data_IF_086164973274
#
_entry.id   IF_086164973274
#
_cell.length_a   1.000
_cell.length_b   1.000
_cell.length_c   1.000
_cell.angle_alpha   90.00
_cell.angle_beta   90.00
_cell.angle_gamma   90.00
#
_symmetry.space_group_name_H-M   'P 1'
#
loop_
_entity.id
_entity.type
_entity.pdbx_description
1 polymer ?
#
# COMPACT_ATOMS: atom_id res chain seq x y z
N UNK A 1 -14.36 147.63 -10.03
CA UNK A 1 -14.34 146.09 -8.80
C UNK A 1 -15.26 144.70 -9.27
N UNK A 2 -16.35 145.07 -9.83
CA UNK A 2 -16.90 144.46 -10.22
C UNK A 2 -16.02 143.45 -11.19
N UNK A 3 -15.65 143.28 -12.34
CA UNK A 3 -15.09 142.41 -13.38
C UNK A 3 -14.00 141.38 -12.02
N UNK A 4 -13.10 141.53 -11.26
CA UNK A 4 -12.47 140.72 -10.62
C UNK A 4 -13.54 139.88 -9.43
N UNK A 5 -14.29 140.32 -9.07
CA UNK A 5 -15.48 139.17 -8.21
C UNK A 5 -16.26 138.11 -9.48
N UNK A 6 -15.96 138.39 -10.74
CA UNK A 6 -16.51 137.75 -12.12
C UNK A 6 -15.64 136.61 -12.24
N UNK A 7 -14.27 137.24 -12.29
CA UNK A 7 -13.48 136.17 -12.58
C UNK A 7 -13.06 134.74 -11.67
N UNK A 8 -13.14 135.37 -9.98
CA UNK A 8 -13.30 134.68 -9.19
C UNK A 8 -14.34 133.57 -8.80
N UNK A 9 -15.21 133.79 -9.27
CA UNK A 9 -16.74 133.42 -9.44
C UNK A 9 -16.15 132.11 -10.45
N UNK A 10 -15.88 132.07 -11.66
CA UNK A 10 -15.75 131.45 -13.07
C UNK A 10 -14.26 130.35 -12.65
N UNK A 11 -13.50 130.85 -12.24
CA UNK A 11 -12.15 130.20 -11.28
C UNK A 11 -12.80 129.20 -10.58
N UNK A 12 -13.94 129.51 -9.52
CA UNK A 12 -14.22 128.32 -8.25
C UNK A 12 -15.67 127.22 -9.11
N UNK A 13 -16.12 127.79 -10.15
CA UNK A 13 -16.62 127.04 -10.55
C UNK A 13 -15.86 125.97 -11.62
N UNK A 14 -14.98 126.19 -11.96
CA UNK A 14 -13.66 125.73 -13.00
C UNK A 14 -13.30 124.57 -12.64
N UNK A 15 -12.80 124.93 -10.85
CA UNK A 15 -12.02 123.79 -9.90
C UNK A 15 -12.76 123.02 -9.30
N UNK A 16 -14.13 123.60 -8.96
CA UNK A 16 -15.55 122.67 -8.62
C UNK A 16 -15.63 121.33 -9.72
N UNK A 17 -15.46 121.99 -10.70
CA UNK A 17 -16.44 121.47 -11.88
C UNK A 17 -14.89 119.97 -12.02
N UNK A 18 -13.36 120.16 -12.11
CA UNK A 18 -12.61 119.65 -12.05
C UNK A 18 -12.48 118.65 -11.25
N UNK A 19 -12.56 119.25 -9.81
CA UNK A 19 -12.60 118.08 -8.73
C UNK A 19 -14.12 117.27 -8.55
N UNK A 20 -15.10 117.89 -9.25
CA UNK A 20 -16.38 116.78 -9.87
C UNK A 20 -15.83 115.44 -10.42
N UNK A 21 -15.21 115.81 -11.82
CA UNK A 21 -14.21 114.75 -12.96
C UNK A 21 -13.49 114.17 -12.36
N UNK A 22 -12.37 114.35 -11.60
CA UNK A 22 -11.31 113.71 -10.60
C UNK A 22 -12.54 112.70 -9.63
N UNK A 23 -13.34 112.90 -9.27
CA UNK A 23 -14.16 112.27 -8.21
C UNK A 23 -14.55 111.16 -8.53
N UNK A 24 -15.12 111.51 -10.15
CA UNK A 24 -16.08 110.45 -10.35
C UNK A 24 -14.78 109.74 -11.48
N UNK A 25 -14.08 109.78 -11.70
CA UNK A 25 -12.65 109.49 -12.42
C UNK A 25 -12.34 108.06 -11.74
N UNK A 26 -11.54 108.86 -10.26
CA UNK A 26 -11.07 108.48 -9.07
C UNK A 26 -12.62 107.18 -8.31
N UNK A 27 -13.18 107.24 -8.56
CA UNK A 27 -14.60 106.29 -8.25
C UNK A 27 -14.94 105.44 -9.11
N UNK A 28 -14.81 105.63 -10.44
CA UNK A 28 -14.86 105.27 -11.59
C UNK A 28 -13.54 103.80 -11.85
N UNK A 29 -12.67 104.20 -11.74
CA UNK A 29 -11.14 103.60 -12.06
C UNK A 29 -11.19 102.48 -10.27
N UNK A 30 -11.26 103.43 -9.01
CA UNK A 30 -11.40 102.30 -8.22
C UNK A 30 -12.67 101.04 -8.36
N UNK A 31 -13.58 101.42 -8.98
CA UNK A 31 -15.02 100.27 -9.59
C UNK A 31 -14.40 99.27 -10.48
N UNK A 32 -13.08 99.80 -11.24
CA UNK A 32 -12.81 99.38 -12.46
C UNK A 32 -11.76 97.99 -12.59
N UNK A 33 -11.13 98.27 -11.50
CA UNK A 33 -9.73 97.68 -10.65
C UNK A 33 -10.22 97.36 -9.50
N UNK A 34 -9.90 97.85 -8.40
CA UNK A 34 -10.49 97.48 -7.70
C UNK A 34 -11.59 96.55 -6.96
N UNK A 35 -12.63 96.49 -7.38
CA UNK A 35 -13.63 95.28 -7.69
C UNK A 35 -13.30 94.33 -7.87
N UNK A 36 -12.79 93.67 -8.85
CA UNK A 36 -12.35 92.75 -9.29
C UNK A 36 -11.34 91.89 -8.72
N UNK A 37 -10.63 93.07 -8.03
CA UNK A 37 -9.08 92.55 -7.49
C UNK A 37 -9.65 91.98 -5.55
N UNK A 38 -10.67 92.56 -5.09
CA UNK A 38 -11.22 92.14 -4.22
C UNK A 38 -11.80 90.83 -4.27
N UNK A 39 -12.61 90.75 -5.59
CA UNK A 39 -13.59 89.60 -5.55
C UNK A 39 -12.59 88.47 -5.82
N UNK A 40 -11.56 88.34 -6.43
CA UNK A 40 -10.38 87.31 -6.59
C UNK A 40 -9.90 87.17 -5.25
N UNK A 41 -9.29 88.63 -4.26
CA UNK A 41 -8.76 88.13 -2.91
C UNK A 41 -9.84 87.86 -2.01
N UNK A 42 -11.22 88.01 -2.19
CA UNK A 42 -12.25 87.27 -1.16
C UNK A 42 -12.29 85.54 -1.58
N UNK A 43 -12.37 85.40 -2.91
CA UNK A 43 -12.45 83.88 -3.23
C UNK A 43 -11.76 83.30 -2.49
N UNK A 44 -9.89 83.47 -3.03
CA UNK A 44 -9.17 83.19 -2.17
C UNK A 44 -8.79 82.50 -0.84
N UNK A 45 -9.43 83.78 0.04
CA UNK A 45 -9.53 83.58 1.17
C UNK A 45 -10.69 82.91 1.65
N UNK A 46 -11.94 82.67 1.21
CA UNK A 46 -13.25 81.54 1.31
C UNK A 46 -12.34 80.20 0.88
N UNK A 47 -11.87 80.24 0.26
CA UNK A 47 -10.37 79.22 -0.01
C UNK A 47 -9.76 78.72 0.97
N UNK A 48 -8.84 79.44 1.22
CA UNK A 48 -7.85 79.28 2.48
C UNK A 48 -8.40 79.14 3.85
N UNK A 49 -9.63 79.98 4.30
CA UNK A 49 -10.23 80.20 5.16
C UNK A 49 -11.26 79.59 5.81
N UNK A 50 -12.15 79.52 4.73
CA UNK A 50 -13.79 78.68 4.42
C UNK A 50 -13.87 77.24 4.26
N UNK A 51 -14.88 76.72 4.43
CA UNK A 51 -15.10 75.39 3.57
C UNK A 51 -14.39 75.09 2.26
N UNK A 52 -13.30 75.45 1.69
CA UNK A 52 -12.77 74.72 0.45
C UNK A 52 -13.69 74.76 -0.51
N UNK A 53 -14.84 75.57 -0.92
CA UNK A 53 -16.18 75.46 -1.82
C UNK A 53 -15.20 75.58 -3.36
N UNK A 54 -15.08 74.76 -4.33
CA UNK A 54 -14.34 74.84 -5.10
C UNK A 54 -15.02 74.89 -6.57
N UNK A 55 -16.48 75.46 -5.71
CA UNK A 55 -17.50 75.26 -7.07
C UNK A 55 -17.89 76.84 -7.35
N UNK A 56 -17.13 77.62 -6.58
CA UNK A 56 -17.39 78.56 -6.75
C UNK A 56 -16.54 79.81 -7.94
N UNK A 57 -17.00 80.08 -9.14
CA UNK A 57 -16.66 80.77 -10.45
C UNK A 57 -17.08 82.31 -10.30
N UNK A 58 -15.87 83.42 -10.48
CA UNK A 58 -15.66 84.64 -10.34
C UNK A 58 -16.61 84.64 -11.66
N UNK A 59 -17.29 85.55 -11.59
CA UNK A 59 -18.17 85.67 -12.95
C UNK A 59 -17.27 86.97 -13.48
N UNK A 60 -16.72 86.49 -14.95
CA UNK A 60 -15.69 87.85 -15.97
C UNK A 60 -16.41 88.41 -16.86
N UNK A 61 -17.11 90.04 -16.26
CA UNK A 61 -17.71 90.70 -16.58
C UNK A 61 -16.57 91.55 -17.75
N UNK A 62 -15.33 91.78 -17.71
CA UNK A 62 -14.87 92.38 -17.95
C UNK A 62 -13.71 91.99 -19.44
N UNK A 63 -13.15 92.59 -20.13
CA UNK A 63 -12.73 92.28 -21.33
C UNK A 63 -11.05 92.60 -21.15
N UNK A 64 -11.23 93.18 -19.98
CA UNK A 64 -9.45 93.79 -20.07
C UNK A 64 -8.64 92.86 -18.83
N UNK A 65 -7.66 93.30 -18.46
CA UNK A 65 -6.92 92.58 -17.66
C UNK A 65 -7.81 91.93 -16.43
N UNK A 66 -8.56 92.80 -15.79
CA UNK A 66 -9.30 91.94 -14.76
C UNK A 66 -9.45 90.88 -15.15
N UNK A 67 -10.40 91.00 -16.04
CA UNK A 67 -11.24 89.57 -16.81
C UNK A 67 -10.26 88.09 -17.31
N UNK A 68 -9.13 88.64 -17.57
CA UNK A 68 -8.08 88.36 -17.98
C UNK A 68 -7.48 87.23 -17.05
N UNK A 69 -7.44 87.69 -15.02
CA UNK A 69 -6.85 87.31 -14.30
C UNK A 69 -8.52 86.58 -13.61
N UNK A 70 -9.40 87.19 -13.81
CA UNK A 70 -10.64 86.32 -13.59
C UNK A 70 -10.57 84.75 -14.32
N UNK A 71 -10.48 84.66 -15.36
CA UNK A 71 -10.27 83.51 -16.35
C UNK A 71 -8.92 82.59 -16.08
N UNK A 72 -7.95 82.73 -15.47
CA UNK A 72 -6.74 82.50 -14.71
C UNK A 72 -6.90 81.45 -13.56
N UNK A 73 -7.83 82.13 -12.87
CA UNK A 73 -8.14 82.21 -11.30
C UNK A 73 -9.94 80.58 -11.65
N UNK A 74 -10.31 80.86 -12.71
CA UNK A 74 -11.34 79.97 -12.40
C UNK A 74 -10.54 78.35 -13.18
N UNK A 75 -9.96 79.06 -14.31
CA UNK A 75 -8.84 77.97 -14.86
C UNK A 75 -8.03 76.68 -13.64
N UNK A 76 -7.79 77.96 -12.41
CA UNK A 76 -7.03 77.15 -11.35
C UNK A 76 -7.94 76.40 -10.85
N UNK A 77 -9.21 76.89 -10.74
CA UNK A 77 -9.86 76.33 -9.18
C UNK A 77 -10.57 75.06 -10.38
N UNK A 78 -10.80 74.61 -11.50
CA UNK A 78 -10.95 73.54 -12.00
C UNK A 78 -9.97 72.62 -11.63
N UNK A 79 -8.54 73.52 -12.03
CA UNK A 79 -7.67 72.17 -12.56
C UNK A 79 -8.00 71.37 -10.71
N UNK A 80 -7.56 72.24 -9.62
CA UNK A 80 -7.75 72.11 -8.29
C UNK A 80 -8.90 71.43 -8.29
N UNK A 81 -10.44 70.92 -8.56
CA UNK A 81 -11.05 70.23 -7.95
C UNK A 81 -10.93 68.73 -8.77
N UNK A 82 -10.40 68.96 -10.48
CA UNK A 82 -9.81 67.91 -10.76
C UNK A 82 -9.16 66.91 -10.01
N UNK A 83 -8.06 67.82 -9.86
CA UNK A 83 -6.93 66.76 -8.58
C UNK A 83 -7.93 66.33 -7.68
N UNK A 84 -8.42 67.05 -6.78
CA UNK A 84 -9.13 66.53 -5.56
C UNK A 84 -10.29 65.39 -5.83
N UNK A 85 -10.98 65.69 -7.28
CA UNK A 85 -11.77 64.49 -7.53
C UNK A 85 -11.07 63.05 -7.84
N UNK A 86 -10.19 63.38 -8.27
CA UNK A 86 -9.03 62.58 -8.62
C UNK A 86 -8.28 61.49 -7.43
N UNK A 87 -7.79 62.28 -6.34
CA UNK A 87 -7.10 61.55 -5.00
C UNK A 87 -8.50 61.08 -4.09
N UNK A 88 -10.04 62.03 -4.68
CA UNK A 88 -10.73 61.07 -3.90
C UNK A 88 -11.33 59.61 -4.58
N UNK A 89 -11.00 59.25 -5.63
CA UNK A 89 -11.44 58.29 -6.24
C UNK A 89 -10.31 57.21 -6.08
N UNK A 90 -9.20 57.65 -6.19
CA UNK A 90 -8.06 57.02 -5.51
C UNK A 90 -7.72 56.05 -4.26
N UNK A 91 -8.34 57.28 -3.49
CA UNK A 91 -8.74 57.06 -2.08
C UNK A 91 -9.74 55.95 -1.83
N UNK A 92 -11.09 55.82 -2.62
CA UNK A 92 -12.03 55.08 -2.49
C UNK A 92 -11.34 53.71 -3.32
N UNK A 93 -10.43 53.88 -4.46
CA UNK A 93 -10.50 52.49 -4.91
C UNK A 93 -9.23 52.08 -3.99
N UNK A 94 -8.32 52.64 -3.09
CA UNK A 94 -7.71 52.16 -2.19
C UNK A 94 -8.03 51.46 -0.93
N UNK A 95 -9.43 52.11 -0.89
CA UNK A 95 -9.95 51.56 0.06
C UNK A 95 -10.78 50.22 0.36
N UNK A 96 -11.12 49.97 -1.17
CA UNK A 96 -12.08 49.01 -1.57
C UNK A 96 -10.39 47.80 -2.04
N UNK A 97 -9.44 47.86 -2.04
CA UNK A 97 -7.99 47.01 -2.66
C UNK A 97 -7.83 46.50 -1.06
N UNK A 98 -7.61 47.76 -0.15
CA UNK A 98 -7.15 47.10 1.10
C UNK A 98 -8.19 46.11 1.81
N UNK A 99 -9.79 46.34 1.97
CA UNK A 99 -10.83 45.66 2.17
C UNK A 99 -10.99 44.04 1.62
N UNK A 100 -10.41 44.05 -0.14
CA UNK A 100 -10.63 42.72 -0.47
C UNK A 100 -8.90 42.13 0.10
N UNK A 101 -7.70 43.10 0.23
CA UNK A 101 -6.81 42.00 0.56
C UNK A 101 -6.96 41.91 2.19
N UNK A 102 -7.81 42.03 2.75
CA UNK A 102 -8.35 41.56 4.12
C UNK A 102 -8.41 40.37 4.07
N UNK A 103 -9.81 40.51 3.53
CA UNK A 103 -10.39 39.09 3.11
C UNK A 103 -9.84 38.13 2.78
N UNK A 104 -8.79 38.34 1.50
CA UNK A 104 -7.69 37.25 1.30
C UNK A 104 -6.89 36.65 1.87
N UNK A 105 -6.53 37.72 3.19
CA UNK A 105 -5.60 37.27 4.10
C UNK A 105 -6.14 36.34 5.09
N UNK A 106 -7.53 36.55 5.81
CA UNK A 106 -8.66 35.55 6.57
C UNK A 106 -8.32 34.56 5.75
N UNK A 107 -9.24 34.57 4.51
CA UNK A 107 -9.12 33.17 4.09
C UNK A 107 -7.92 32.44 4.27
N UNK A 108 -6.56 33.04 3.43
CA UNK A 108 -5.32 32.65 3.81
C UNK A 108 -5.19 31.85 5.11
N UNK A 109 -5.13 32.68 6.14
CA UNK A 109 -5.02 32.11 7.08
C UNK A 109 -6.13 30.55 7.69
N UNK A 110 -7.31 30.63 7.21
CA UNK A 110 -7.87 29.62 7.55
C UNK A 110 -7.44 28.49 6.89
N UNK A 111 -6.56 28.62 5.45
CA UNK A 111 -6.57 27.52 4.68
C UNK A 111 -5.13 26.83 5.28
N UNK A 112 -4.09 27.85 5.84
CA UNK A 112 -3.05 27.63 6.32
C UNK A 112 -3.50 26.49 7.47
N UNK A 113 -4.31 26.97 8.69
CA UNK A 113 -5.17 26.24 9.69
C UNK A 113 -5.41 24.66 9.36
N UNK A 114 -6.63 24.87 8.58
CA UNK A 114 -6.56 23.57 7.42
C UNK A 114 -5.56 22.58 7.09
N UNK A 115 -4.68 23.14 6.42
CA UNK A 115 -3.51 22.20 5.89
C UNK A 115 -2.41 22.18 7.14
N UNK A 116 -2.29 22.47 8.43
CA UNK A 116 -1.62 22.36 9.45
C UNK A 116 -1.84 20.99 9.55
N UNK A 117 -3.76 21.26 10.29
CA UNK A 117 -4.11 19.61 10.58
C UNK A 117 -4.26 19.12 9.85
N UNK A 118 -3.94 18.64 8.09
CA UNK A 118 -3.54 17.64 7.06
C UNK A 118 -2.65 17.03 7.32
N UNK A 119 -1.24 18.03 7.77
CA UNK A 119 -0.03 17.69 7.70
C UNK A 119 0.40 16.88 9.42
N UNK A 120 -0.53 17.44 9.93
CA UNK A 120 -0.32 16.39 11.45
C UNK A 120 -0.83 15.03 11.08
N UNK A 121 -2.16 14.85 10.31
CA UNK A 121 -2.80 13.37 9.96
C UNK A 121 -1.99 12.78 9.56
N UNK A 122 -1.42 13.37 8.11
CA UNK A 122 -0.32 12.64 7.08
C UNK A 122 1.23 12.13 7.98
N UNK A 123 1.19 13.00 8.82
CA UNK A 123 2.78 12.77 9.60
C UNK A 123 2.39 11.24 11.21
N UNK A 124 0.74 11.82 11.46
CA UNK A 124 0.53 10.63 12.00
C UNK A 124 1.01 8.99 11.21
N UNK A 125 -0.17 9.12 10.22
CA UNK A 125 -0.52 8.05 8.84
C UNK A 125 1.17 7.55 8.57
N UNK A 126 2.37 8.24 8.42
CA UNK A 126 3.21 8.00 8.05
C UNK A 126 4.16 7.25 8.99
N UNK A 127 4.20 7.68 10.14
CA UNK A 127 4.73 6.81 11.33
C UNK A 127 3.91 5.67 11.79
N UNK A 128 2.84 5.39 11.44
CA UNK A 128 1.94 4.45 11.53
C UNK A 128 2.47 3.10 10.47
N UNK A 129 2.53 3.78 9.15
CA UNK A 129 3.30 3.51 8.01
C UNK A 129 4.76 2.62 8.32
N UNK A 130 6.08 3.48 8.76
CA UNK A 130 7.30 3.04 9.16
C UNK A 130 7.08 1.54 10.31
N UNK A 131 5.84 1.75 11.56
CA UNK A 131 6.25 0.41 11.89
C UNK A 131 5.36 -0.41 11.36
N UNK A 132 4.51 -0.40 10.79
CA UNK A 132 4.36 -1.77 10.18
C UNK A 132 4.79 -2.16 8.67
N UNK A 133 5.83 -0.86 8.35
CA UNK A 133 6.72 -1.67 7.29
C UNK A 133 7.97 -2.90 8.28
N UNK A 134 8.10 -2.11 9.30
CA UNK A 134 9.68 -2.74 10.55
C UNK A 134 8.90 -4.56 10.80
N UNK A 135 7.22 -4.30 11.28
CA UNK A 135 6.31 -5.29 11.58
C UNK A 135 6.56 -6.66 10.41
N UNK A 136 5.96 -5.79 9.56
CA UNK A 136 6.13 -6.82 8.13
C UNK A 136 7.45 -7.95 7.83
N UNK A 137 8.56 -6.39 7.65
CA UNK A 137 10.03 -7.20 7.36
C UNK A 137 10.61 -8.30 8.74
N UNK A 138 10.40 -7.81 9.94
CA UNK A 138 10.10 -8.92 11.25
C UNK A 138 9.46 -9.93 10.93
N UNK A 139 8.21 -10.43 10.49
CA UNK A 139 7.34 -11.68 10.19
C UNK A 139 8.10 -12.14 8.94
N UNK A 140 8.02 -11.50 8.24
CA UNK A 140 9.01 -12.35 6.42
C UNK A 140 10.13 -13.09 6.94
N UNK A 141 11.20 -12.33 8.17
CA UNK A 141 12.23 -13.17 8.63
C UNK A 141 12.00 -14.04 9.75
N UNK A 142 10.76 -13.82 10.08
CA UNK A 142 10.50 -15.23 10.71
C UNK A 142 9.89 -16.30 9.99
N UNK A 143 9.38 -15.91 8.72
CA UNK A 143 8.39 -16.97 8.18
C UNK A 143 9.45 -17.59 6.93
N UNK A 144 10.87 -16.95 7.04
CA UNK A 144 11.60 -17.42 5.83
C UNK A 144 12.32 -18.66 6.78
N UNK A 145 12.78 -18.42 8.10
CA UNK A 145 12.93 -19.15 9.12
C UNK A 145 12.39 -20.38 9.22
N UNK A 146 11.13 -20.30 9.13
CA UNK A 146 10.20 -21.59 9.58
C UNK A 146 9.94 -22.09 8.13
N UNK A 147 10.31 -21.35 7.10
CA UNK A 147 10.78 -21.97 5.72
C UNK A 147 12.22 -22.92 5.46
N UNK A 148 13.07 -22.52 5.96
CA UNK A 148 14.09 -23.07 6.24
C UNK A 148 13.54 -24.35 7.37
N UNK A 149 13.33 -24.50 8.41
CA UNK A 149 13.23 -25.83 9.50
C UNK A 149 12.16 -26.51 8.59
N UNK A 150 11.28 -26.03 7.89
CA UNK A 150 10.28 -26.98 7.01
C UNK A 150 11.40 -27.84 6.03
N UNK A 151 11.93 -27.05 5.28
CA UNK A 151 12.78 -27.84 4.15
C UNK A 151 13.81 -28.44 4.75
N UNK A 152 14.16 -28.52 6.02
CA UNK A 152 14.97 -29.84 6.71
C UNK A 152 14.66 -30.52 7.01
N UNK A 153 13.02 -30.81 7.90
CA UNK A 153 11.86 -31.92 7.84
C UNK A 153 11.64 -32.55 6.49
N UNK A 154 11.41 -31.74 5.77
CA UNK A 154 11.63 -32.49 4.39
C UNK A 154 12.22 -33.12 3.53
N UNK A 155 13.42 -32.97 4.29
CA UNK A 155 14.90 -33.21 3.52
C UNK A 155 15.07 -34.56 4.48
N UNK A 156 14.59 -34.46 5.38
CA UNK A 156 15.04 -35.83 6.61
C UNK A 156 13.37 -37.03 6.34
N UNK A 157 12.50 -36.48 5.99
CA UNK A 157 11.64 -37.08 5.55
C UNK A 157 11.59 -38.00 3.95
N UNK A 158 12.64 -37.62 3.32
CA UNK A 158 13.14 -37.94 1.77
C UNK A 158 14.30 -39.19 1.69
N UNK A 159 14.67 -38.74 2.96
CA UNK A 159 15.89 -39.81 3.49
C UNK A 159 15.21 -40.90 4.12
N UNK A 160 14.17 -40.72 5.00
CA UNK A 160 13.70 -41.77 5.57
C UNK A 160 12.73 -42.32 4.79
N UNK A 161 11.85 -42.15 3.74
CA UNK A 161 11.09 -42.67 2.65
C UNK A 161 12.10 -43.71 1.70
N UNK A 162 13.79 -43.19 1.65
CA UNK A 162 14.72 -43.89 0.99
C UNK A 162 14.99 -44.95 1.54
N UNK A 163 15.05 -44.69 3.15
CA UNK A 163 15.53 -46.36 3.60
C UNK A 163 13.97 -47.00 3.78
N UNK A 164 13.15 -46.45 3.69
CA UNK A 164 11.53 -47.67 4.02
C UNK A 164 12.15 -48.59 2.80
N UNK A 165 11.93 -47.66 1.22
CA UNK A 165 11.94 -48.48 -0.26
C UNK A 165 13.18 -49.52 -0.12
N UNK A 166 14.62 -49.38 0.61
CA UNK A 166 15.26 -50.04 0.56
C UNK A 166 15.11 -51.27 1.38
N UNK A 167 14.65 -51.15 2.66
CA UNK A 167 14.21 -52.11 3.23
C UNK A 167 13.15 -53.08 3.13
N UNK A 168 12.12 -52.22 2.41
CA UNK A 168 10.88 -53.49 1.82
C UNK A 168 11.65 -53.89 0.48
N UNK A 169 12.60 -53.45 -0.34
CA UNK A 169 13.49 -54.33 -1.24
C UNK A 169 14.23 -55.56 -0.95
N UNK A 170 14.66 -55.21 0.45
CA UNK A 170 15.25 -56.79 1.08
C UNK A 170 14.26 -57.17 1.84
N UNK A 171 13.18 -56.80 2.07
CA UNK A 171 12.02 -57.99 2.66
C UNK A 171 11.72 -58.74 0.98
N UNK A 172 11.64 -58.05 0.43
CA UNK A 172 11.12 -58.63 -1.09
C UNK A 172 12.13 -59.57 -1.71
N UNK A 173 13.64 -59.75 -1.37
CA UNK A 173 14.67 -60.34 -1.53
C UNK A 173 14.68 -61.47 -0.73
N UNK A 174 14.20 -61.54 1.06
CA UNK A 174 13.96 -62.46 1.76
C UNK A 174 13.21 -63.73 1.56
N UNK A 175 11.52 -62.91 1.06
CA UNK A 175 10.50 -63.79 0.76
C UNK A 175 10.84 -64.36 -0.47
N UNK A 176 11.28 -63.92 -1.59
CA UNK A 176 11.69 -64.78 -2.85
C UNK A 176 12.75 -66.11 -2.40
N UNK A 177 14.04 -65.42 -1.84
CA UNK A 177 14.80 -66.90 -1.58
C UNK A 177 14.10 -67.99 -0.21
N UNK A 178 13.15 -67.11 0.46
CA UNK A 178 12.03 -68.17 1.30
C UNK A 178 11.25 -69.26 0.36
N UNK A 179 10.63 -68.32 -0.60
CA UNK A 179 9.62 -69.14 -2.14
C UNK A 179 10.55 -70.16 -2.78
N UNK A 180 11.87 -69.78 -2.84
CA UNK A 180 12.88 -71.04 -3.41
C UNK A 180 13.42 -72.40 -2.76
N UNK A 181 13.05 -71.55 -1.53
CA UNK A 181 13.45 -72.91 -0.47
C UNK A 181 12.40 -73.54 -0.43
N UNK A 182 10.92 -73.29 -0.12
CA UNK A 182 9.89 -74.31 -0.18
C UNK A 182 9.62 -75.13 -1.52
N UNK A 183 9.80 -74.25 -2.98
CA UNK A 183 9.40 -75.10 -3.59
C UNK A 183 10.73 -76.04 -4.03
N UNK A 184 11.80 -76.26 -3.26
CA UNK A 184 13.03 -77.27 -2.81
C UNK A 184 12.08 -78.43 -1.94
N UNK A 185 11.56 -77.98 -1.28
CA UNK A 185 10.87 -79.20 0.05
C UNK A 185 10.12 -79.37 -0.86
N UNK A 186 9.43 -78.85 -2.01
CA UNK A 186 7.93 -79.67 -2.59
C UNK A 186 8.29 -80.95 -3.11
N UNK A 187 9.81 -80.15 -4.15
CA UNK A 187 10.78 -81.14 -4.90
C UNK A 187 10.92 -82.44 -3.93
N UNK A 188 11.15 -82.30 -2.90
CA UNK A 188 12.10 -83.60 -1.53
C UNK A 188 10.43 -84.14 -1.65
N UNK A 189 9.48 -83.64 -1.11
CA UNK A 189 8.29 -84.48 -0.83
C UNK A 189 7.93 -85.10 -1.59
N UNK A 190 8.14 -84.68 -3.64
CA UNK A 190 7.49 -85.30 -4.25
C UNK A 190 8.07 -86.73 -4.06
N UNK A 191 9.95 -86.58 -3.93
CA UNK A 191 10.89 -87.69 -3.63
C UNK A 191 10.40 -88.56 -3.18
N UNK A 192 10.08 -88.34 -1.73
CA UNK A 192 9.88 -89.02 -0.97
C UNK A 192 8.58 -89.87 -1.62
N UNK A 193 7.37 -89.30 -1.63
CA UNK A 193 6.00 -89.98 -2.53
C UNK A 193 6.35 -91.20 -3.75
N UNK A 194 7.43 -90.94 -4.12
CA UNK A 194 7.86 -91.80 -5.01
C UNK A 194 8.76 -92.99 -4.32
N UNK A 195 9.48 -92.85 -3.41
CA UNK A 195 10.11 -93.86 -2.40
C UNK A 195 9.02 -94.74 -2.34
N UNK A 196 8.03 -94.45 -1.53
CA UNK A 196 7.11 -94.78 -0.40
C UNK A 196 6.14 -95.69 -1.38
N UNK A 197 6.21 -95.16 -2.70
CA UNK A 197 4.96 -96.05 -3.57
C UNK A 197 6.05 -97.68 -3.93
N UNK A 198 7.28 -97.28 -3.80
CA UNK A 198 8.29 -98.61 -4.20
C UNK A 198 8.18 -99.54 -3.05
N UNK A 199 8.50 -98.81 -2.11
CA UNK A 199 8.16 -99.26 -0.63
C UNK A 199 6.88 -100.47 -0.82
N UNK A 200 6.02 -99.75 -0.66
CA UNK A 200 4.33 -100.31 -0.51
C UNK A 200 4.42 -101.89 -1.55
N UNK A 201 5.22 -101.31 -3.32
CA UNK A 201 4.82 -102.28 -4.01
C UNK A 201 6.02 -103.27 -3.14
N UNK A 202 7.06 -103.31 -3.02
CA UNK A 202 7.73 -104.47 -2.48
C UNK A 202 7.29 -105.07 -1.24
N UNK A 203 6.44 -104.20 -0.70
CA UNK A 203 6.00 -104.97 0.88
C UNK A 203 4.71 -106.07 0.25
N UNK A 204 3.85 -105.35 -0.91
CA UNK A 204 2.55 -106.01 -1.33
C UNK A 204 3.33 -107.43 -2.22
N UNK A 205 4.15 -107.43 -2.52
CA UNK A 205 5.30 -108.46 -3.06
C UNK A 205 5.46 -109.10 -1.84
N UNK A 206 6.04 -108.83 -1.20
CA UNK A 206 6.47 -109.56 -0.11
C UNK A 206 5.48 -110.33 0.51
N UNK A 207 4.13 -109.77 0.60
CA UNK A 207 2.33 -110.13 0.97
C UNK A 207 2.49 -111.53 0.25
N UNK A 208 2.03 -111.21 -0.52
CA UNK A 208 2.50 -112.15 -1.80
C UNK A 208 3.13 -113.63 -1.81
N UNK A 209 4.57 -113.01 -1.56
CA UNK A 209 5.57 -114.23 -1.60
C UNK A 209 5.09 -115.26 -0.23
N UNK A 210 5.38 -114.60 0.72
CA UNK A 210 4.52 -115.30 1.90
C UNK A 210 3.52 -116.00 2.22
N UNK A 211 1.87 -115.39 1.78
CA UNK A 211 1.35 -116.14 1.32
C UNK A 211 1.85 -117.63 0.06
N UNK A 212 2.29 -117.26 -0.74
CA UNK A 212 2.65 -118.57 -1.48
C UNK A 212 3.04 -119.47 -0.40
N UNK A 213 4.28 -119.06 0.36
CA UNK A 213 5.09 -119.65 0.75
C UNK A 213 4.12 -120.75 2.40
N UNK A 214 3.13 -119.72 2.77
CA UNK A 214 2.29 -120.12 3.79
C UNK A 214 1.19 -121.30 2.98
N UNK A 215 0.68 -121.05 2.13
CA UNK A 215 0.21 -122.36 1.15
C UNK A 215 1.01 -123.46 0.83
N UNK A 216 2.30 -123.25 0.71
CA UNK A 216 3.13 -124.27 0.38
C UNK A 216 3.54 -125.40 1.55
N UNK A 217 3.89 -124.39 2.06
CA UNK A 217 4.17 -125.19 4.18
C UNK A 217 3.25 -125.98 4.40
N UNK A 218 1.80 -125.53 4.13
CA UNK A 218 0.54 -125.94 4.22
C UNK A 218 -0.12 -127.02 3.84
N UNK A 219 0.73 -127.22 2.58
CA UNK A 219 1.10 -128.22 1.32
C UNK A 219 1.84 -129.27 1.73
N UNK A 220 2.99 -128.93 2.13
CA UNK A 220 4.00 -130.14 3.06
C UNK A 220 3.35 -130.78 4.48
N UNK A 221 2.46 -130.36 4.75
CA UNK A 221 2.00 -131.04 6.15
C UNK A 221 2.64 -130.74 7.53
N UNK A 222 2.57 -131.65 8.61
CA UNK A 222 3.37 -131.73 9.41
C UNK A 222 4.89 -131.12 9.13
N UNK A 223 5.55 -131.92 8.04
CA UNK A 223 6.90 -130.87 7.49
C UNK A 223 6.78 -129.45 7.48
N UNK A 224 5.97 -128.85 6.81
CA UNK A 224 5.82 -127.74 6.76
C UNK A 224 5.21 -127.12 8.08
N UNK A 225 5.17 -127.56 9.15
CA UNK A 225 4.69 -126.50 10.17
C UNK A 225 5.62 -125.26 10.81
N UNK A 226 6.80 -125.32 10.87
CA UNK A 226 7.79 -124.84 11.30
C UNK A 226 7.96 -123.41 10.02
N UNK A 227 7.69 -123.51 8.83
CA UNK A 227 7.85 -122.89 7.34
C UNK A 227 6.56 -121.85 7.39
N UNK A 228 5.31 -122.73 7.83
CA UNK A 228 3.89 -121.66 8.34
C UNK A 228 3.87 -120.29 8.65
N UNK A 229 4.58 -121.05 10.17
CA UNK A 229 5.02 -119.79 11.14
C UNK A 229 5.55 -118.72 10.80
N UNK A 230 7.03 -118.72 9.98
CA UNK A 230 7.73 -117.49 9.44
C UNK A 230 7.09 -117.38 8.07
N UNK A 231 6.01 -117.78 7.36
CA UNK A 231 5.18 -117.10 6.22
C UNK A 231 3.86 -116.14 7.14
N UNK A 232 3.68 -116.52 7.28
CA UNK A 232 2.63 -115.81 9.08
C UNK A 232 3.32 -114.83 9.25
N UNK A 233 4.11 -114.71 9.98
CA UNK A 233 5.19 -113.98 10.62
C UNK A 233 5.49 -112.77 9.42
N UNK A 234 5.97 -113.08 8.42
CA UNK A 234 6.66 -112.51 6.90
C UNK A 234 5.89 -111.79 6.48
N UNK A 235 3.99 -111.90 6.11
CA UNK A 235 3.17 -111.59 6.14
C UNK A 235 2.85 -111.13 6.94
N UNK A 236 2.59 -110.73 8.21
CA UNK A 236 2.34 -109.78 9.17
C UNK A 236 3.21 -108.37 8.98
N UNK A 237 4.00 -108.53 8.69
CA UNK A 237 5.28 -108.17 9.34
C UNK A 237 5.24 -107.15 7.74
N UNK A 238 5.03 -107.98 6.28
CA UNK A 238 4.81 -107.10 4.99
C UNK A 238 3.00 -106.16 5.23
N UNK A 239 2.61 -106.89 5.95
CA UNK A 239 1.26 -105.88 6.01
C UNK A 239 1.21 -104.39 7.04
N UNK A 240 2.12 -104.69 7.97
CA UNK A 240 2.63 -103.66 8.82
C UNK A 240 3.36 -102.95 8.05
N UNK A 241 4.08 -103.13 6.94
CA UNK A 241 4.79 -102.35 6.89
C UNK A 241 4.32 -101.45 5.34
N UNK A 242 2.45 -102.02 4.84
CA UNK A 242 2.16 -101.20 4.03
C UNK A 242 1.29 -100.26 4.58
N UNK A 243 0.55 -100.78 5.98
CA UNK A 243 0.16 -100.09 7.28
C UNK A 243 0.95 -98.83 7.37
N UNK A 244 2.19 -98.69 7.94
CA UNK A 244 3.06 -97.55 7.97
C UNK A 244 3.57 -96.62 6.45
N UNK A 245 3.60 -97.39 5.37
CA UNK A 245 3.83 -96.76 4.29
C UNK A 245 2.60 -95.66 4.35
N UNK A 246 1.31 -96.67 4.33
CA UNK A 246 0.40 -95.39 4.02
C UNK A 246 -0.03 -94.16 5.11
N UNK A 247 0.29 -94.56 5.78
CA UNK A 247 0.66 -93.41 7.79
C UNK A 247 1.12 -92.50 7.09
N UNK A 248 2.51 -92.46 6.25
CA UNK A 248 3.88 -91.58 5.99
C UNK A 248 3.21 -91.15 4.98
N UNK A 249 2.36 -91.92 3.97
CA UNK A 249 1.49 -91.67 2.50
C UNK A 249 0.92 -89.66 2.89
N UNK A 250 0.27 -90.42 4.14
CA UNK A 250 -0.79 -89.25 4.56
C UNK A 250 -0.17 -88.20 4.95
N UNK A 251 1.04 -88.18 6.03
CA UNK A 251 1.83 -87.06 6.19
C UNK A 251 2.69 -86.24 4.85
N UNK A 252 3.10 -87.28 4.26
CA UNK A 252 3.61 -86.36 3.41
C UNK A 252 2.99 -85.69 2.20
N UNK A 253 1.19 -86.03 1.83
CA UNK A 253 0.25 -85.13 1.41
C UNK A 253 -0.51 -84.05 2.39
N UNK A 254 -0.03 -84.23 3.59
CA UNK A 254 -0.62 -82.90 4.43
C UNK A 254 1.20 -82.00 4.06
N UNK A 255 2.19 -82.31 4.20
CA UNK A 255 3.38 -81.67 4.18
C UNK A 255 3.17 -80.99 2.46
N UNK A 256 2.98 -81.73 1.14
CA UNK A 256 2.86 -81.30 0.17
C UNK A 256 1.76 -79.97 0.02
N UNK A 257 0.19 -80.36 0.73
CA UNK A 257 -0.58 -79.07 0.80
C UNK A 257 -0.56 -78.18 1.78
N UNK A 258 0.50 -78.20 3.20
CA UNK A 258 1.08 -77.03 3.63
C UNK A 258 1.88 -76.18 2.66
N UNK A 259 2.96 -76.86 2.15
CA UNK A 259 3.77 -76.30 0.70
C UNK A 259 3.25 -75.39 -0.02
N UNK A 260 2.19 -75.78 -0.63
CA UNK A 260 1.22 -75.19 -1.54
C UNK A 260 0.91 -73.53 -0.64
N UNK A 261 0.03 -73.75 0.19
CA UNK A 261 -0.34 -72.58 0.88
C UNK A 261 0.98 -72.02 1.13
N UNK A 262 1.67 -72.17 1.66
CA UNK A 262 3.03 -71.16 1.95
C UNK A 262 3.38 -70.36 0.44
N UNK A 263 3.77 -71.20 -0.14
CA UNK A 263 4.14 -70.26 -1.54
C UNK A 263 3.26 -69.74 -2.25
N UNK A 264 1.80 -69.76 -2.11
CA UNK A 264 0.68 -68.77 -2.36
C UNK A 264 0.96 -67.21 -1.32
N UNK A 265 0.91 -67.63 -0.09
CA UNK A 265 1.00 -66.57 0.73
C UNK A 265 2.53 -66.11 0.53
N UNK A 266 3.57 -66.30 0.32
CA UNK A 266 5.06 -65.95 -0.56
C UNK A 266 4.41 -65.05 -1.43
N UNK A 267 3.80 -65.43 -2.52
CA UNK A 267 3.13 -64.82 -3.61
C UNK A 267 2.24 -63.19 -3.45
N UNK A 268 1.54 -63.77 -2.34
CA UNK A 268 0.79 -62.20 -1.64
C UNK A 268 1.74 -61.41 -1.20
N UNK A 269 2.60 -61.91 -0.14
CA UNK A 269 3.40 -61.12 0.30
C UNK A 269 4.44 -59.94 -0.51
N UNK A 270 4.91 -60.94 -1.23
CA UNK A 270 5.77 -60.26 -2.72
C UNK A 270 4.82 -59.25 -3.93
N UNK A 271 3.64 -59.50 -3.89
CA UNK A 271 2.77 -58.42 -4.78
C UNK A 271 2.92 -57.38 -3.29
N UNK A 272 3.06 -57.54 -2.71
CA UNK A 272 1.96 -56.19 -1.21
C UNK A 272 3.15 -55.74 -1.37
N UNK A 273 4.73 -56.11 -1.10
CA UNK A 273 5.53 -55.22 -1.42
C UNK A 273 6.23 -54.73 -2.45
N UNK A 274 6.02 -55.15 -3.27
CA UNK A 274 5.58 -53.94 -4.40
C UNK A 274 5.09 -52.96 -4.88
N UNK A 275 3.35 -53.32 -4.44
CA UNK A 275 2.53 -52.18 -4.21
C UNK A 275 3.12 -51.08 -3.07
N UNK A 276 3.65 -51.52 -2.17
CA UNK A 276 4.48 -50.77 -1.10
C UNK A 276 5.58 -49.53 -1.28
N UNK A 277 6.27 -50.33 -2.49
CA UNK A 277 7.40 -49.88 -2.90
C UNK A 277 6.74 -48.49 -4.35
N UNK A 278 5.72 -48.80 -4.79
CA UNK A 278 5.17 -48.14 -6.10
C UNK A 278 4.22 -47.04 -4.74
N UNK A 279 3.90 -47.02 -3.82
CA UNK A 279 3.29 -46.08 -2.82
C UNK A 279 4.32 -45.00 -2.19
N UNK A 280 5.50 -45.71 -1.80
CA UNK A 280 6.54 -44.77 -1.26
C UNK A 280 7.29 -43.98 -2.32
N UNK A 281 7.19 -44.65 -3.60
CA UNK A 281 7.24 -43.47 -4.99
C UNK A 281 6.52 -42.19 -4.58
N UNK A 282 5.70 -42.71 -4.95
CA UNK A 282 4.60 -41.78 -5.04
C UNK A 282 4.53 -41.09 -3.83
N UNK A 283 4.61 -41.32 -2.96
CA UNK A 283 4.96 -40.19 -1.26
C UNK A 283 5.91 -39.29 -1.59
N UNK A 284 7.32 -40.35 -2.23
CA UNK A 284 8.95 -39.34 -2.63
C UNK A 284 8.18 -38.07 -3.28
N UNK A 285 7.34 -38.32 -4.77
CA UNK A 285 7.37 -37.48 -5.40
C UNK A 285 6.39 -36.00 -5.07
N UNK A 286 5.80 -36.63 -3.71
CA UNK A 286 4.84 -35.29 -3.14
C UNK A 286 5.78 -34.79 -2.35
N UNK A 287 6.94 -35.39 -1.65
CA UNK A 287 8.19 -34.62 -0.70
C UNK A 287 8.64 -33.85 -1.59
N UNK A 288 9.20 -33.91 -2.94
CA UNK A 288 9.75 -33.11 -3.50
C UNK A 288 8.70 -31.85 -4.14
N UNK A 289 7.42 -31.93 -4.29
CA UNK A 289 6.69 -30.66 -4.43
C UNK A 289 6.29 -30.18 -3.35
N UNK A 290 6.19 -30.30 -2.23
CA UNK A 290 6.41 -29.92 -0.96
C UNK A 290 7.78 -28.64 -0.69
N UNK A 291 9.10 -29.59 -1.46
CA UNK A 291 10.15 -29.11 -1.50
C UNK A 291 10.30 -27.84 -2.10
N UNK A 292 9.64 -27.88 -2.93
CA UNK A 292 9.95 -26.85 -4.25
C UNK A 292 8.95 -25.67 -3.43
N UNK A 293 7.62 -26.02 -3.07
CA UNK A 293 6.64 -25.20 -2.21
C UNK A 293 6.96 -24.14 -1.73
N UNK A 294 8.19 -25.19 -0.66
CA UNK A 294 8.88 -24.30 0.37
C UNK A 294 9.93 -23.12 0.12
N UNK A 295 10.98 -23.97 -0.73
CA UNK A 295 11.78 -22.97 -1.62
C UNK A 295 11.06 -21.32 -1.81
N UNK A 296 10.04 -21.81 -2.44
CA UNK A 296 9.06 -20.87 -3.16
C UNK A 296 8.58 -19.53 -2.12
N UNK A 297 8.36 -20.30 -1.22
CA UNK A 297 8.10 -19.20 0.22
C UNK A 297 9.18 -18.83 0.52
N UNK A 298 9.91 -19.62 0.96
CA UNK A 298 11.12 -18.55 1.42
C UNK A 298 11.80 -17.33 0.93
N UNK A 299 11.72 -17.49 -0.92
CA UNK A 299 12.01 -16.74 -1.56
C UNK A 299 10.74 -15.54 -2.25
N UNK A 300 9.81 -15.90 -1.78
CA UNK A 300 8.76 -15.07 -1.34
C UNK A 300 8.86 -14.13 -0.49
N UNK A 301 9.32 -14.40 0.97
CA UNK A 301 9.71 -13.96 1.90
C UNK A 301 10.39 -12.91 1.91
N UNK A 302 11.93 -13.24 1.27
CA UNK A 302 12.62 -12.87 1.28
C UNK A 302 12.57 -11.36 0.23
N UNK A 303 12.30 -11.19 -0.92
CA UNK A 303 11.24 -10.39 -1.56
C UNK A 303 10.51 -9.34 -0.88
N UNK A 304 9.32 -9.90 -0.05
CA UNK A 304 8.54 -8.71 0.79
C UNK A 304 9.02 -8.47 1.84
N UNK A 305 10.53 -8.69 2.32
CA UNK A 305 11.06 -8.07 3.56
C UNK A 305 11.86 -6.89 2.88
N UNK A 306 13.10 -7.48 1.45
CA UNK A 306 12.87 -6.43 1.01
C UNK A 306 12.44 -5.15 0.51
N UNK A 307 11.09 -5.16 -0.04
CA UNK A 307 9.74 -4.24 -0.52
C UNK A 307 9.49 -3.52 0.90
N UNK A 308 9.27 -4.53 2.08
CA UNK A 308 9.47 -3.74 3.45
C UNK A 308 10.39 -2.78 4.06
N UNK A 309 11.70 -2.55 4.13
CA UNK A 309 12.59 -2.18 3.94
C UNK A 309 13.04 -0.82 3.04
N UNK A 310 12.43 -1.07 1.61
CA UNK A 310 12.25 0.00 0.76
C UNK A 310 11.11 0.93 0.82
N UNK A 311 9.77 0.25 1.78
CA UNK A 311 8.49 1.25 2.22
C UNK A 311 8.94 1.87 3.34
N UNK A 312 9.58 1.23 4.40
CA UNK A 312 10.49 1.80 5.50
C UNK A 312 11.24 3.44 4.77
N UNK A 313 11.91 3.51 4.15
CA UNK A 313 13.13 4.31 3.31
C UNK A 313 12.15 5.56 2.62
N UNK A 314 11.16 5.50 1.70
CA UNK A 314 10.02 5.88 1.04
C UNK A 314 9.15 7.24 1.95
N UNK A 315 9.01 6.19 3.17
CA UNK A 315 8.24 6.60 4.45
C UNK A 315 8.78 7.33 5.17
N UNK A 316 10.09 7.09 5.49
CA UNK A 316 11.22 8.39 5.91
C UNK A 316 11.76 9.64 5.39
N UNK A 317 11.65 9.36 4.20
CA UNK A 317 11.57 10.23 2.94
C UNK A 317 10.43 11.12 2.97
N UNK A 318 9.52 11.02 2.81
CA UNK A 318 7.83 11.71 2.89
C UNK A 318 7.52 12.44 4.36
N UNK A 319 8.13 11.86 5.22
CA UNK A 319 7.95 12.15 7.04
C UNK A 319 9.00 13.32 6.65
N UNK A 320 10.06 13.76 6.04
CA UNK A 320 11.05 14.37 5.81
C UNK A 320 10.06 15.79 4.89
N UNK A 321 10.07 15.43 4.10
CA UNK A 321 9.01 16.45 2.97
C UNK A 321 7.98 17.15 3.81
N UNK A 322 7.20 16.06 4.50
CA UNK A 322 5.83 16.43 5.50
C UNK A 322 6.18 18.05 6.59
N UNK A 323 7.30 17.56 7.00
CA UNK A 323 8.17 18.58 8.23
C UNK A 323 8.32 20.41 7.44
N UNK A 324 8.83 19.48 5.76
CA UNK A 324 9.32 20.83 5.45
C UNK A 324 8.25 21.42 4.71
N UNK A 325 6.67 20.31 4.32
CA UNK A 325 6.05 21.61 4.10
C UNK A 325 4.91 22.22 5.58
N UNK A 326 5.66 21.56 6.74
CA UNK A 326 4.81 22.05 8.20
C UNK A 326 4.87 23.62 7.59
N UNK A 327 6.98 23.64 8.00
CA UNK A 327 7.62 24.56 8.19
C UNK A 327 7.18 25.88 6.91
N UNK A 328 6.93 25.58 5.70
CA UNK A 328 6.25 26.22 4.65
C UNK A 328 4.90 26.98 4.64
N UNK A 329 4.08 26.17 5.26
CA UNK A 329 2.77 26.50 5.70
C UNK A 329 2.78 27.22 6.72
N UNK A 330 3.73 27.17 8.15
CA UNK A 330 4.24 28.12 9.55
C UNK A 330 4.40 29.66 8.00
N UNK A 331 5.32 29.46 7.31
CA UNK A 331 5.54 30.81 6.79
C UNK A 331 4.47 31.94 5.88
N UNK A 332 3.46 30.39 5.73
CA UNK A 332 2.06 31.21 4.64
C UNK A 332 1.23 31.85 5.77
N UNK A 333 0.96 31.67 6.78
CA UNK A 333 0.42 32.26 8.13
C UNK A 333 1.33 33.33 8.52
N UNK A 334 2.02 33.36 8.59
CA UNK A 334 2.84 34.66 8.66
C UNK A 334 2.75 35.85 7.86
N UNK A 335 2.88 35.25 6.42
CA UNK A 335 2.54 36.28 4.94
C UNK A 335 1.48 36.89 5.56
N UNK A 336 0.28 35.93 5.65
CA UNK A 336 -1.23 35.82 5.90
C UNK A 336 -1.22 36.74 7.07
N UNK A 337 -0.65 37.10 8.07
CA UNK A 337 -0.66 38.12 9.43
C UNK A 337 -0.19 39.55 8.69
N UNK A 338 0.79 39.66 7.92
CA UNK A 338 1.58 40.60 7.69
C UNK A 338 0.90 41.38 6.69
N UNK A 339 0.35 40.53 5.76
CA UNK A 339 -1.00 40.91 4.80
C UNK A 339 -2.05 41.65 5.50
N UNK A 340 -2.59 41.13 6.38
CA UNK A 340 -3.71 41.55 7.34
C UNK A 340 -3.24 43.43 8.03
N UNK A 341 -2.35 43.42 8.49
CA UNK A 341 -1.76 44.01 9.20
C UNK A 341 -1.30 45.44 8.31
N UNK A 342 -1.04 45.07 7.06
CA UNK A 342 -0.68 46.05 6.58
C UNK A 342 -1.68 46.77 5.25
N UNK A 343 -3.03 46.07 5.33
CA UNK A 343 -4.45 46.38 4.48
C UNK A 343 -4.74 46.86 6.04
N UNK A 344 -4.97 46.91 6.72
CA UNK A 344 -5.70 47.80 7.81
C UNK A 344 -4.77 48.84 7.86
N UNK A 345 -3.54 48.92 7.46
CA UNK A 345 -2.69 50.43 7.46
C UNK A 345 -3.10 51.22 6.26
N UNK A 346 -3.34 49.96 4.97
CA UNK A 346 -4.19 50.72 3.80
C UNK A 346 -5.10 51.43 4.01
N UNK A 347 -6.33 50.75 4.58
CA UNK A 347 -7.31 51.17 5.16
C UNK A 347 -7.70 52.38 5.55
N UNK A 348 -6.93 52.62 6.88
CA UNK A 348 -6.67 53.31 7.84
C UNK A 348 -5.95 54.79 7.02
N UNK A 349 -5.00 54.74 5.90
CA UNK A 349 -4.58 56.07 5.16
C UNK A 349 -5.78 56.35 4.04
N UNK A 350 -6.28 55.21 3.29
CA UNK A 350 -7.36 55.74 2.31
C UNK A 350 -8.50 56.49 3.53
N UNK A 351 -8.85 56.09 4.41
CA UNK A 351 -9.57 57.17 5.19
C UNK A 351 -8.83 58.05 5.50
N UNK A 352 -8.14 58.08 6.61
CA UNK A 352 -7.55 59.58 6.36
C UNK A 352 -7.42 60.91 4.87
N UNK A 353 -6.86 60.57 4.12
CA UNK A 353 -7.06 60.89 2.40
C UNK A 353 -8.57 61.44 2.07
N UNK A 354 -9.82 60.62 2.35
CA UNK A 354 -10.94 60.58 2.32
C UNK A 354 -11.15 61.82 3.41
N UNK A 355 -10.82 61.74 4.19
CA UNK A 355 -10.83 62.91 5.28
C UNK A 355 -10.80 64.44 4.76
N UNK A 356 -9.02 64.35 4.39
CA UNK A 356 -9.13 65.23 3.94
C UNK A 356 -9.42 65.71 2.84
N UNK A 357 -9.75 64.99 1.89
CA UNK A 357 -10.23 65.91 0.60
C UNK A 357 -11.95 66.29 0.83
N UNK A 358 -12.39 65.52 1.48
CA UNK A 358 -13.59 65.86 1.84
C UNK A 358 -14.24 67.32 2.65
N UNK A 359 -12.79 67.86 3.13
CA UNK A 359 -12.93 69.19 3.28
C UNK A 359 -13.07 70.27 2.44
N UNK A 360 -13.33 69.69 0.78
CA UNK A 360 -13.24 70.11 0.12
C UNK A 360 -14.49 70.10 -1.05
N UNK A 361 -15.18 70.96 -1.08
CA UNK A 361 -16.82 70.94 -1.79
C UNK A 361 -16.36 70.90 -3.45
N UNK A 362 -16.35 69.87 -4.16
CA UNK A 362 -15.93 69.67 -5.35
C UNK A 362 -17.37 69.53 -6.78
N UNK A 363 -18.56 69.23 -5.73
CA UNK A 363 -19.86 69.11 -6.25
C UNK A 363 -20.82 69.88 -5.86
#
# INVERSE_FOLDING_TARGET
MEDSQSLLSYISVIVIVLVVIFIAGAIFLANLIAKPLTLVSTGLKEISEGEGDLTKELQVRSSDETGELAGYFNAFLKAIRQLIQQISQAGHAMGESASRALTVSEDLAQVSERQNQAVEMVSTAFNEMVATANEVATLCTTAAQAADSSQALVTQGQKDINQAVASVNELAQLISASSETIAELEQDSQGITAILDTIRGIAEQTNLLALNAAIEAARAGEQGRGFAVVADEVRALAKRTQDSTEEINELVMRLQNRTKEVTQQMSVSLNASHETVEMTESVNTSFSGISESVSSIHDMNTQIATAAEEQHLVAEEINRNIQQVHEDTQKVDDVAGRAQLNSQSMQQSADELNALVTKFKTD
#
